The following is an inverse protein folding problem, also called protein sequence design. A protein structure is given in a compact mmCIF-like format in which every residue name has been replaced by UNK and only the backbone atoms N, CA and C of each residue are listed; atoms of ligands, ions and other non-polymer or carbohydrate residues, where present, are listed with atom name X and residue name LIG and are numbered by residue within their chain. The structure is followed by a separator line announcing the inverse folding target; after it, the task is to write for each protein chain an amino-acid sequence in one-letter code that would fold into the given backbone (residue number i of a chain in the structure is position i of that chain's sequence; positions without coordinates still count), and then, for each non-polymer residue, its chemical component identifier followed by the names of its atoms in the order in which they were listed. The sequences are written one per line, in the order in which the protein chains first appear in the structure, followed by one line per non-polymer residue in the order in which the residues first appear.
data_IF_593595002376
#
_entry.id   IF_593595002376
#
_cell.length_a   1.000
_cell.length_b   1.000
_cell.length_c   1.000
_cell.angle_alpha   90.00
_cell.angle_beta   90.00
_cell.angle_gamma   90.00
#
_symmetry.space_group_name_H-M   'P 1'
#
loop_
_entity.id
_entity.type
_entity.pdbx_description
1 polymer ?
#
# COMPACT_ATOMS: atom_id res chain seq x y z
N UNK A 1 8.53 14.07 52.60
CA UNK A 1 8.05 14.01 51.12
C UNK A 1 8.30 12.55 51.04
N UNK A 2 7.97 11.32 50.04
CA UNK A 2 8.06 10.28 50.10
C UNK A 2 8.43 10.22 48.50
N UNK A 3 9.79 9.15 48.11
CA UNK A 3 10.28 8.88 47.02
C UNK A 3 9.21 9.09 45.74
N UNK A 4 8.17 8.48 45.77
CA UNK A 4 7.30 8.13 44.98
C UNK A 4 6.62 9.69 44.32
N UNK A 5 6.49 10.55 45.65
CA UNK A 5 5.48 12.00 45.20
C UNK A 5 6.71 12.81 44.84
N UNK A 6 8.45 12.37 45.12
CA UNK A 6 9.22 13.36 44.13
C UNK A 6 9.21 12.69 43.08
N UNK A 7 9.34 11.69 42.53
CA UNK A 7 9.60 11.00 40.91
C UNK A 7 8.47 12.06 40.41
N UNK A 8 7.20 11.59 40.99
CA UNK A 8 5.58 11.76 39.85
C UNK A 8 5.69 13.64 40.17
N UNK A 9 6.18 14.30 40.78
CA UNK A 9 6.39 15.73 40.52
C UNK A 9 7.74 16.18 39.77
N UNK A 10 8.66 15.51 39.64
CA UNK A 10 9.83 15.83 38.41
C UNK A 10 9.11 15.37 37.42
N UNK A 11 8.58 13.60 37.06
CA UNK A 11 7.71 13.98 35.88
C UNK A 11 6.99 15.01 35.48
N UNK A 12 6.31 15.51 36.27
CA UNK A 12 4.92 16.36 35.99
C UNK A 12 5.77 18.10 36.01
N UNK A 13 6.84 18.30 35.78
CA UNK A 13 7.89 19.26 35.86
C UNK A 13 7.35 20.12 36.97
N UNK A 14 7.21 19.77 38.35
CA UNK A 14 7.40 20.46 39.51
C UNK A 14 8.34 20.66 40.37
N UNK A 15 9.13 21.81 40.90
CA UNK A 15 9.74 22.20 41.41
C UNK A 15 9.90 21.23 43.17
N UNK A 16 10.86 20.18 43.11
CA UNK A 16 11.12 19.94 44.24
C UNK A 16 11.45 20.24 45.52
N UNK A 17 11.06 20.61 46.45
CA UNK A 17 11.39 21.35 47.37
C UNK A 17 11.38 20.43 48.66
N UNK A 18 13.23 20.35 49.44
CA UNK A 18 12.90 19.70 50.65
C UNK A 18 14.35 19.23 50.77
N UNK A 19 14.79 19.55 52.17
CA UNK A 19 16.25 18.83 52.62
C UNK A 19 16.24 17.21 52.50
N UNK A 20 17.28 16.84 51.65
CA UNK A 20 17.37 15.77 51.08
C UNK A 20 17.92 14.79 52.98
N UNK A 21 16.85 14.26 52.95
CA UNK A 21 17.49 12.76 54.26
C UNK A 21 18.01 11.76 53.45
N UNK A 22 19.02 11.42 54.04
CA UNK A 22 20.27 10.26 53.32
C UNK A 22 19.04 9.49 53.15
N UNK A 23 19.12 9.23 51.68
CA UNK A 23 18.72 8.62 50.77
C UNK A 23 18.75 6.65 51.28
N UNK A 24 18.36 5.82 51.65
CA UNK A 24 18.43 4.41 51.71
C UNK A 24 18.83 3.67 50.67
N UNK A 25 20.23 3.16 50.56
CA UNK A 25 20.70 2.40 49.18
C UNK A 25 19.53 1.67 48.36
N UNK A 26 18.37 1.16 49.26
CA UNK A 26 17.60 0.30 48.41
C UNK A 26 16.85 1.08 47.13
N UNK A 27 16.36 2.90 47.77
CA UNK A 27 15.34 3.79 47.23
C UNK A 27 16.37 3.96 46.12
N UNK A 28 18.02 4.95 46.42
CA UNK A 28 18.51 4.81 45.55
C UNK A 28 18.79 3.66 44.10
N UNK A 29 18.86 2.67 44.11
CA UNK A 29 18.54 1.44 43.45
C UNK A 29 17.66 0.92 42.79
N UNK A 30 16.28 1.59 43.18
CA UNK A 30 14.55 1.47 42.85
C UNK A 30 14.82 2.80 41.70
N UNK A 31 15.34 4.15 41.99
CA UNK A 31 15.07 5.10 40.84
C UNK A 31 16.50 4.63 39.82
N UNK A 32 17.42 4.29 40.33
CA UNK A 32 18.10 3.54 38.88
C UNK A 32 17.52 2.95 38.15
N UNK A 33 16.86 2.02 38.29
CA UNK A 33 16.19 1.18 38.09
C UNK A 33 15.09 1.30 37.03
N UNK A 34 14.48 2.05 37.75
CA UNK A 34 12.90 2.38 37.01
C UNK A 34 13.44 3.51 35.86
N UNK A 35 14.40 4.65 36.20
CA UNK A 35 15.13 5.70 35.03
C UNK A 35 15.73 4.93 33.95
N UNK A 36 16.40 4.06 34.43
CA UNK A 36 16.77 2.61 33.38
C UNK A 36 15.26 1.65 32.51
N UNK A 37 14.66 1.56 32.73
CA UNK A 37 13.58 1.23 32.58
C UNK A 37 12.83 1.86 31.51
N UNK A 38 12.99 3.23 32.09
CA UNK A 38 12.02 4.31 31.16
C UNK A 38 12.78 4.96 30.01
N UNK A 39 14.37 4.65 30.15
CA UNK A 39 14.88 5.55 29.13
C UNK A 39 15.21 3.87 28.29
N UNK A 40 14.86 2.71 28.67
CA UNK A 40 15.17 1.86 27.73
C UNK A 40 14.04 1.49 26.79
N UNK A 41 12.83 2.25 27.70
CA UNK A 41 11.39 2.26 26.52
C UNK A 41 11.27 3.10 25.75
N UNK A 42 11.97 4.31 25.95
CA UNK A 42 12.54 6.14 24.86
C UNK A 42 12.86 5.17 23.65
N UNK A 43 13.77 4.50 24.36
CA UNK A 43 14.99 3.54 22.79
C UNK A 43 14.18 3.32 22.41
N UNK A 44 13.65 1.82 22.86
CA UNK A 44 12.89 0.94 22.07
C UNK A 44 11.60 1.95 21.34
N UNK A 45 10.66 2.88 21.67
CA UNK A 45 9.98 3.50 21.34
C UNK A 45 10.79 4.15 19.89
N UNK A 46 11.05 4.88 20.29
CA UNK A 46 12.10 5.54 19.08
C UNK A 46 12.67 5.01 17.95
N UNK A 47 13.74 4.19 18.30
CA UNK A 47 13.96 3.17 17.63
C UNK A 47 12.82 2.33 16.66
N UNK A 48 11.49 1.71 16.97
CA UNK A 48 10.89 1.03 16.56
C UNK A 48 9.85 2.09 15.18
N UNK A 49 9.85 3.73 15.96
CA UNK A 49 9.36 4.35 15.24
C UNK A 49 9.97 5.00 14.13
N UNK A 50 11.41 5.28 13.95
CA UNK A 50 12.21 5.73 12.96
C UNK A 50 12.64 4.28 11.83
N UNK A 51 12.40 3.19 12.58
CA UNK A 51 12.35 2.02 11.80
C UNK A 51 10.91 1.85 10.89
N UNK A 52 9.47 2.37 11.46
CA UNK A 52 8.51 2.12 10.51
C UNK A 52 8.64 3.35 9.27
N UNK A 53 9.37 4.42 9.81
CA UNK A 53 9.03 6.33 8.88
C UNK A 53 10.21 5.96 7.78
N UNK A 54 11.06 4.61 8.64
CA UNK A 54 12.01 4.93 7.10
C UNK A 54 11.90 3.51 6.30
N UNK A 55 11.21 2.74 6.89
CA UNK A 55 10.73 1.63 5.57
C UNK A 55 9.54 2.52 5.06
N UNK A 56 8.55 3.37 5.70
CA UNK A 56 7.35 4.08 4.74
C UNK A 56 8.40 5.60 3.66
N UNK A 57 9.43 6.09 4.05
CA UNK A 57 9.73 6.69 3.26
C UNK A 57 10.52 6.24 2.04
N UNK A 58 11.30 4.77 2.00
CA UNK A 58 11.66 3.90 0.98
C UNK A 58 10.63 3.20 0.32
N UNK A 59 9.58 2.91 0.81
CA UNK A 59 8.29 2.04 -0.08
C UNK A 59 7.88 3.37 -1.20
N UNK A 60 7.13 4.51 0.15
CA UNK A 60 6.77 5.88 -0.73
C UNK A 60 7.76 6.44 -2.12
N UNK A 61 9.09 6.42 -2.04
CA UNK A 61 9.96 6.60 -2.94
C UNK A 61 9.89 5.86 -3.79
N UNK A 62 9.95 4.63 -3.94
CA UNK A 62 10.24 3.12 -4.66
C UNK A 62 8.99 3.45 -5.39
N UNK A 63 7.56 3.28 -5.17
CA UNK A 63 6.42 3.32 -5.35
C UNK A 63 6.17 5.01 -6.42
N UNK A 64 6.27 5.99 -5.82
CA UNK A 64 6.58 7.21 -6.14
C UNK A 64 6.90 7.57 -7.62
N UNK A 65 8.42 6.93 -7.24
CA UNK A 65 9.15 7.27 -8.62
C UNK A 65 8.51 5.58 -9.79
N UNK A 66 8.31 4.63 -9.41
CA UNK A 66 7.63 3.71 -10.52
C UNK A 66 6.27 4.07 -11.40
N UNK A 67 5.66 5.01 -10.19
CA UNK A 67 4.33 5.87 -10.61
C UNK A 67 4.82 6.60 -11.65
N UNK A 68 5.85 7.55 -11.51
CA UNK A 68 6.18 8.70 -12.10
C UNK A 68 6.75 8.16 -13.53
N UNK A 69 7.87 7.11 -13.32
CA UNK A 69 8.24 6.07 -14.66
C UNK A 69 6.73 5.66 -15.67
N UNK A 70 6.20 5.19 -15.36
CA UNK A 70 4.90 4.29 -15.79
C UNK A 70 4.04 5.47 -16.06
N UNK A 71 4.03 6.62 -15.67
CA UNK A 71 3.00 7.95 -16.19
C UNK A 71 3.72 8.46 -17.67
N UNK A 72 5.00 8.59 -17.39
CA UNK A 72 5.92 9.15 -18.89
C UNK A 72 5.98 8.22 -19.72
N UNK A 73 5.45 6.85 -19.67
CA UNK A 73 5.58 5.55 -20.67
C UNK A 73 4.15 5.60 -21.27
N UNK A 74 3.23 5.96 -20.96
CA UNK A 74 1.83 5.90 -21.43
C UNK A 74 2.06 6.52 -22.97
N UNK A 75 1.06 5.98 -23.93
CA UNK A 75 1.74 6.22 -25.17
C UNK A 75 -0.43 5.80 -25.72
N UNK A 76 -0.57 4.89 -25.00
CA UNK A 76 -2.38 4.82 -25.56
C UNK A 76 -3.21 5.13 -24.32
N UNK A 77 -4.27 5.54 -24.50
CA UNK A 77 -4.91 6.26 -23.26
C UNK A 77 -6.07 5.30 -22.71
N UNK A 78 -6.81 5.78 -21.71
CA UNK A 78 -8.00 4.86 -21.29
C UNK A 78 -8.94 4.48 -22.71
N UNK A 79 -9.34 5.46 -23.01
CA UNK A 79 -10.38 4.72 -24.40
C UNK A 79 -9.93 4.08 -25.46
N UNK A 80 -8.47 3.81 -25.89
CA UNK A 80 -8.08 3.35 -26.76
C UNK A 80 -7.74 1.60 -26.29
N UNK A 81 -7.72 1.81 -24.80
CA UNK A 81 -7.64 0.72 -23.88
C UNK A 81 -8.77 -0.17 -23.98
N UNK A 82 -9.97 0.52 -23.77
CA UNK A 82 -11.46 -0.03 -23.61
C UNK A 82 -11.72 -0.77 -25.18
N UNK A 83 -11.82 -0.12 -26.12
CA UNK A 83 -11.74 0.03 -27.87
C UNK A 83 -10.76 -1.45 -28.01
N UNK A 84 -9.73 -1.78 -27.43
CA UNK A 84 -8.90 -3.06 -28.00
C UNK A 84 -9.18 -3.92 -26.92
N UNK A 85 -9.89 -3.94 -25.32
CA UNK A 85 -9.90 -4.94 -24.55
C UNK A 85 -11.32 -5.29 -25.52
N UNK A 86 -12.43 -4.76 -25.60
CA UNK A 86 -13.79 -5.15 -25.86
C UNK A 86 -13.39 -5.61 -27.91
N UNK A 87 -12.93 -5.76 -28.43
CA UNK A 87 -12.58 -6.35 -29.48
C UNK A 87 -12.12 -7.72 -29.67
N UNK A 88 -11.16 -7.68 -28.38
CA UNK A 88 -10.41 -9.15 -27.89
C UNK A 88 -11.36 -10.16 -26.76
N UNK A 89 -11.87 -9.52 -26.12
CA UNK A 89 -13.40 -10.07 -25.43
C UNK A 89 -14.05 -10.50 -26.16
N UNK A 90 -14.71 -10.00 -27.73
CA UNK A 90 -15.42 -10.85 -28.51
C UNK A 90 -15.09 -11.52 -29.71
N UNK A 91 -13.35 -11.91 -29.99
CA UNK A 91 -13.09 -12.78 -30.42
C UNK A 91 -12.81 -13.75 -29.54
N UNK A 92 -12.73 -13.77 -27.95
CA UNK A 92 -12.16 -14.52 -26.97
C UNK A 92 -13.18 -15.18 -26.72
N UNK A 93 -14.68 -14.74 -26.72
CA UNK A 93 -16.18 -15.63 -26.52
C UNK A 93 -16.45 -16.20 -27.90
N UNK A 94 -16.26 -15.02 -29.65
CA UNK A 94 -16.68 -15.90 -30.13
C UNK A 94 -15.88 -17.24 -30.37
N UNK A 95 -14.68 -17.68 -30.17
CA UNK A 95 -13.41 -18.54 -30.43
C UNK A 95 -13.63 -19.82 -29.45
N UNK A 96 -13.89 -19.40 -27.96
CA UNK A 96 -13.87 -20.56 -26.83
C UNK A 96 -15.54 -20.66 -26.00
N UNK A 97 -16.03 -19.45 -26.37
CA UNK A 97 -17.53 -19.54 -25.55
C UNK A 97 -18.66 -19.11 -26.21
N UNK A 98 -19.01 -20.88 -27.56
CA UNK A 98 -19.92 -19.90 -28.50
C UNK A 98 -21.20 -20.12 -27.90
N UNK A 99 -21.21 -20.31 -26.59
CA UNK A 99 -22.94 -20.77 -26.11
C UNK A 99 -23.37 -19.33 -26.02
N UNK A 100 -21.85 -18.62 -25.83
CA UNK A 100 -22.30 -16.79 -25.15
C UNK A 100 -22.32 -15.99 -26.71
N UNK A 101 -22.30 -16.22 -27.98
CA UNK A 101 -22.02 -15.84 -28.77
C UNK A 101 -23.39 -14.47 -29.30
N UNK A 102 -24.66 -14.85 -28.51
CA UNK A 102 -25.97 -14.27 -28.80
C UNK A 102 -26.10 -13.03 -27.28
N UNK A 103 -24.95 -13.20 -26.94
CA UNK A 103 -25.08 -11.97 -25.20
C UNK A 103 -23.80 -10.72 -25.70
N UNK A 104 -23.37 -11.07 -27.24
CA UNK A 104 -22.88 -9.43 -27.12
C UNK A 104 -23.15 -8.81 -27.32
N UNK A 105 -24.26 -8.03 -27.71
CA UNK A 105 -24.80 -7.05 -27.37
C UNK A 105 -25.11 -6.81 -26.23
N UNK A 106 -24.94 -7.68 -25.39
CA UNK A 106 -25.16 -7.36 -23.96
C UNK A 106 -23.87 -7.30 -22.93
N UNK A 107 -22.48 -7.46 -23.74
CA UNK A 107 -21.47 -7.03 -23.25
C UNK A 107 -20.96 -5.75 -23.12
N UNK A 108 -21.30 -5.56 -21.51
CA UNK A 108 -20.93 -3.97 -21.31
C UNK A 108 -19.65 -4.40 -19.96
N UNK A 109 -19.22 -2.84 -20.57
CA UNK A 109 -17.80 -2.25 -19.52
C UNK A 109 -18.53 -2.70 -17.93
N UNK A 110 -17.75 -3.61 -16.97
CA UNK A 110 -18.42 -3.41 -15.60
C UNK A 110 -17.02 -2.35 -14.73
N UNK A 111 -15.75 -2.96 -15.05
CA UNK A 111 -15.02 -1.95 -14.37
C UNK A 111 -13.47 -2.20 -15.01
N UNK A 112 -13.20 -0.76 -14.66
CA UNK A 112 -12.14 -0.57 -15.30
C UNK A 112 -10.88 -0.35 -14.26
N UNK A 113 -9.47 -0.63 -14.32
CA UNK A 113 -8.73 -0.37 -12.88
C UNK A 113 -7.77 0.01 -13.98
N UNK A 114 -6.84 0.83 -13.53
CA UNK A 114 -5.23 1.24 -13.88
C UNK A 114 -4.28 0.67 -12.74
N UNK A 115 -3.37 -0.54 -13.45
CA UNK A 115 -2.89 -0.80 -12.45
C UNK A 115 -0.86 -1.15 -12.60
N UNK A 116 -0.50 -0.48 -11.23
CA UNK A 116 0.63 0.17 -11.90
C UNK A 116 1.67 -1.19 -11.83
N UNK A 117 2.57 -1.52 -12.29
CA UNK A 117 3.60 -2.95 -12.93
C UNK A 117 5.06 -1.99 -11.86
N UNK A 118 4.95 -2.82 -10.95
CA UNK A 118 6.23 -2.40 -10.29
C UNK A 118 7.12 -4.07 -9.95
N UNK A 119 6.74 -4.84 -10.45
CA UNK A 119 7.94 -5.74 -11.10
C UNK A 119 8.77 -6.18 -11.59
N UNK A 120 8.79 -5.07 -12.90
CA UNK A 120 10.11 -4.75 -12.94
C UNK A 120 10.90 -3.69 -12.87
N UNK A 121 11.81 -3.35 -13.20
CA UNK A 121 13.13 -2.46 -12.75
C UNK A 121 12.09 -0.53 -12.66
N UNK A 122 12.07 -0.30 -11.95
CA UNK A 122 11.54 0.62 -11.60
C UNK A 122 11.02 1.83 -12.52
N UNK A 123 12.51 2.00 -13.77
CA UNK A 123 12.93 2.52 -14.82
C UNK A 123 11.80 1.81 -16.06
N UNK A 124 11.39 1.25 -15.98
CA UNK A 124 10.59 -0.08 -16.96
C UNK A 124 8.86 -0.02 -16.72
N UNK A 125 9.25 0.85 -15.11
CA UNK A 125 7.38 0.25 -14.89
C UNK A 125 6.15 1.21 -15.61
N UNK A 126 4.89 0.26 -16.31
CA UNK A 126 4.19 0.71 -16.57
C UNK A 126 3.19 0.80 -15.89
N UNK A 127 1.71 1.32 -16.59
CA UNK A 127 0.35 1.00 -16.00
C UNK A 127 -0.38 0.04 -17.51
N UNK A 128 -1.04 -0.96 -16.76
CA UNK A 128 -2.33 -1.46 -17.53
C UNK A 128 -3.14 -0.98 -16.71
N UNK A 129 -3.82 -1.23 -18.42
CA UNK A 129 -5.56 -1.30 -18.00
C UNK A 129 -6.21 -2.40 -17.76
N UNK A 130 -6.76 -2.74 -17.22
CA UNK A 130 -7.63 -4.03 -16.51
C UNK A 130 -8.80 -3.60 -16.82
N UNK A 131 -9.69 -4.50 -17.93
CA UNK A 131 -10.95 -3.75 -18.33
C UNK A 131 -11.69 -5.28 -17.78
N UNK A 132 -12.85 -4.87 -17.14
CA UNK A 132 -13.61 -6.10 -17.06
C UNK A 132 -14.85 -6.20 -17.60
N UNK A 133 -15.44 -7.29 -18.49
CA UNK A 133 -16.56 -7.26 -19.29
C UNK A 133 -17.60 -8.02 -18.49
N UNK A 134 -18.74 -8.08 -18.66
CA UNK A 134 -19.67 -8.97 -17.82
C UNK A 134 -20.55 -9.11 -19.55
N UNK A 135 -21.36 -10.05 -19.57
CA UNK A 135 -22.76 -10.79 -19.97
C UNK A 135 -23.95 -10.98 -19.57
N UNK A 136 -24.90 -10.74 -19.95
CA UNK A 136 -26.55 -11.24 -19.07
C UNK A 136 -26.54 -12.04 -18.51
N UNK A 137 -25.77 -12.93 -19.25
CA UNK A 137 -25.98 -14.43 -18.80
C UNK A 137 -24.61 -14.86 -17.92
N UNK A 138 -24.54 -13.50 -17.23
CA UNK A 138 -23.03 -14.06 -16.31
C UNK A 138 -21.86 -14.35 -16.43
N UNK A 139 -21.26 -14.25 -18.00
CA UNK A 139 -20.08 -14.85 -18.34
C UNK A 139 -19.65 -13.44 -18.02
N UNK A 140 -18.31 -13.35 -17.72
CA UNK A 140 -17.25 -12.19 -17.22
C UNK A 140 -16.48 -12.63 -17.82
N UNK A 141 -15.26 -11.49 -17.90
CA UNK A 141 -14.12 -11.59 -18.65
C UNK A 141 -13.26 -10.26 -18.32
N UNK A 142 -11.33 -10.64 -17.75
CA UNK A 142 -10.88 -9.57 -18.01
C UNK A 142 -10.20 -9.60 -18.85
N UNK A 143 -9.88 -8.69 -18.81
CA UNK A 143 -8.71 -8.09 -20.27
C UNK A 143 -7.64 -6.90 -20.07
N UNK A 144 -6.28 -7.20 -19.72
CA UNK A 144 -5.26 -6.53 -19.83
C UNK A 144 -4.98 -5.77 -20.59
N UNK A 145 -4.21 -4.39 -21.02
CA UNK A 145 -4.30 -3.62 -22.13
C UNK A 145 -2.57 -2.60 -21.54
N UNK A 146 -1.67 -2.88 -21.75
CA UNK A 146 -0.31 -2.13 -21.83
C UNK A 146 -0.59 -0.73 -21.94
N UNK A 147 -0.34 0.50 -21.14
CA UNK A 147 -0.52 1.60 -21.67
C UNK A 147 0.62 1.94 -22.25
N UNK A 148 1.67 1.23 -22.49
CA UNK A 148 3.03 1.89 -23.09
C UNK A 148 3.07 1.39 -24.60
N UNK A 149 2.73 -0.04 -24.72
CA UNK A 149 2.91 -0.59 -26.05
C UNK A 149 1.50 -1.09 -26.92
N UNK A 150 0.03 -1.20 -26.01
CA UNK A 150 -1.08 -1.28 -26.76
C UNK A 150 -1.27 -2.85 -26.57
N UNK A 151 -0.40 -3.83 -26.36
CA UNK A 151 -0.51 -5.20 -26.15
C UNK A 151 -1.55 -5.87 -24.98
N UNK A 152 -2.71 -6.46 -25.70
CA UNK A 152 -3.42 -6.70 -25.19
C UNK A 152 -3.65 -8.34 -24.56
N UNK A 153 -3.86 -8.40 -23.42
CA UNK A 153 -3.87 -10.33 -23.02
C UNK A 153 -4.91 -10.06 -22.48
N UNK A 154 -5.81 -11.36 -22.19
CA UNK A 154 -6.93 -12.13 -21.81
C UNK A 154 -6.38 -12.76 -20.42
N UNK A 155 -6.75 -11.93 -19.76
CA UNK A 155 -6.28 -12.64 -17.86
C UNK A 155 -6.87 -13.88 -17.42
N UNK A 156 -8.73 -13.35 -17.52
CA UNK A 156 -9.38 -14.32 -16.69
C UNK A 156 -10.79 -14.24 -17.65
N UNK A 157 -11.25 -15.76 -17.28
CA UNK A 157 -13.03 -15.74 -18.06
C UNK A 157 -13.68 -16.34 -17.23
N UNK A 158 -14.79 -16.45 -16.36
CA UNK A 158 -15.36 -16.81 -15.17
C UNK A 158 -17.15 -17.00 -16.10
N UNK A 159 -18.08 -18.01 -15.19
CA UNK A 159 -18.93 -18.04 -15.94
C UNK A 159 -19.91 -18.63 -14.53
#
# INVERSE_FOLDING_TARGET
MNIDEMLDKHDSGQAVEGIVSDADELDIKKIKKAFKWKTAIIALVTTTVFVLVSVGAILGGVLGSAAAYAKKAIRFDRDYAIAQAEIAAIDEITREYPGFIQDLDTLEVTEIHNDLDVRTPISNSKYYYRVEFETSTGLEIEVHVDSKTGTVEIDDVDI
#
